data_IF_800526658243
#
_entry.id   IF_800526658243
#
_cell.length_a   1.000
_cell.length_b   1.000
_cell.length_c   1.000
_cell.angle_alpha   90.00
_cell.angle_beta   90.00
_cell.angle_gamma   90.00
#
_symmetry.space_group_name_H-M   'P 1'
#
loop_
_entity.id
_entity.type
_entity.pdbx_description
1 polymer ?
#
# COMPACT_ATOMS: atom_id res chain seq x y z
N UNK A 1 23.10 -7.60 -14.58
CA UNK A 1 22.98 -6.19 -13.51
C UNK A 1 22.27 -6.74 -12.40
N UNK A 2 22.75 -7.79 -11.53
CA UNK A 2 21.50 -8.14 -10.57
C UNK A 2 20.89 -6.85 -9.36
N UNK A 3 19.65 -6.39 -9.34
CA UNK A 3 19.21 -4.98 -8.07
C UNK A 3 19.28 -5.57 -7.37
N UNK A 4 20.17 -5.54 -5.86
CA UNK A 4 19.84 -5.64 -4.75
C UNK A 4 18.77 -5.63 -4.07
N UNK A 5 17.85 -5.63 -3.86
CA UNK A 5 16.49 -5.43 -3.39
C UNK A 5 16.53 -5.08 -1.74
N UNK A 6 16.67 -3.67 -1.47
CA UNK A 6 17.41 -2.92 0.19
C UNK A 6 16.03 -4.02 0.61
N UNK A 7 16.31 -4.69 1.73
CA UNK A 7 15.19 -5.02 2.27
C UNK A 7 14.77 -4.40 3.74
N UNK A 8 13.40 -4.04 3.33
CA UNK A 8 12.24 -3.12 4.23
C UNK A 8 12.97 -2.82 5.43
N UNK A 9 13.52 -3.59 6.21
CA UNK A 9 14.35 -3.41 7.37
C UNK A 9 15.38 -2.44 7.50
N UNK A 10 15.75 -2.50 6.07
CA UNK A 10 17.54 -1.48 5.92
C UNK A 10 17.14 0.08 6.01
N UNK A 11 15.53 0.20 5.07
CA UNK A 11 14.46 1.02 4.94
C UNK A 11 14.73 1.99 6.33
N UNK A 12 13.47 1.18 6.69
CA UNK A 12 12.81 1.65 8.31
C UNK A 12 13.80 1.99 9.32
N UNK A 13 14.64 1.19 9.58
CA UNK A 13 16.10 1.40 10.22
C UNK A 13 16.69 2.47 10.13
N UNK A 14 16.93 2.61 8.43
CA UNK A 14 17.96 3.84 8.10
C UNK A 14 16.74 5.33 8.40
N UNK A 15 15.40 5.62 8.30
CA UNK A 15 14.77 6.17 8.37
C UNK A 15 14.54 6.82 10.14
N UNK A 16 14.54 5.54 10.70
CA UNK A 16 14.74 5.85 12.32
C UNK A 16 16.01 6.57 13.05
N UNK A 17 16.97 5.82 12.13
CA UNK A 17 18.24 6.97 12.38
C UNK A 17 18.25 8.47 12.61
N UNK A 18 18.45 8.48 10.62
CA UNK A 18 18.34 10.20 10.14
C UNK A 18 16.81 11.05 11.17
N UNK A 19 15.90 10.14 11.57
CA UNK A 19 15.12 10.99 12.37
C UNK A 19 15.47 11.25 13.85
N UNK A 20 16.27 10.44 14.44
CA UNK A 20 16.40 10.31 15.59
C UNK A 20 17.99 11.57 15.92
N UNK A 21 18.62 11.65 14.86
CA UNK A 21 19.74 12.05 14.83
C UNK A 21 19.13 13.43 14.61
N UNK A 22 18.04 14.23 13.64
CA UNK A 22 17.51 15.49 13.88
C UNK A 22 16.94 15.65 15.15
N UNK A 23 16.17 15.34 15.87
CA UNK A 23 15.81 15.30 17.25
C UNK A 23 17.07 15.26 18.11
N UNK A 24 18.14 14.84 18.09
CA UNK A 24 19.22 14.78 18.83
C UNK A 24 20.42 16.54 18.40
N UNK A 25 20.01 16.66 17.41
CA UNK A 25 20.48 18.08 17.30
C UNK A 25 20.29 19.01 17.41
N UNK A 26 18.57 19.30 17.88
CA UNK A 26 17.95 19.98 18.21
C UNK A 26 17.68 19.98 19.75
N UNK A 27 18.04 18.72 20.39
CA UNK A 27 18.12 18.50 21.91
C UNK A 27 19.16 19.20 22.49
N UNK A 28 20.52 19.37 21.82
CA UNK A 28 21.43 19.72 22.39
C UNK A 28 21.53 20.97 21.87
N UNK A 29 21.04 21.38 20.87
CA UNK A 29 21.16 23.20 21.16
C UNK A 29 22.23 23.13 20.35
N UNK A 30 22.44 22.47 19.48
CA UNK A 30 23.63 23.16 18.36
C UNK A 30 23.15 23.40 17.31
N UNK A 31 21.82 23.00 16.83
CA UNK A 31 21.18 24.03 15.84
C UNK A 31 19.73 23.54 16.12
N UNK A 32 19.56 25.13 15.55
CA UNK A 32 17.76 25.48 15.26
C UNK A 32 16.83 24.82 14.14
N UNK A 33 16.96 23.62 14.41
CA UNK A 33 16.02 22.41 13.60
C UNK A 33 14.83 22.89 13.94
N UNK A 34 14.13 24.04 14.56
CA UNK A 34 12.93 24.29 14.05
C UNK A 34 12.10 24.58 12.82
N UNK A 35 12.77 25.16 12.15
CA UNK A 35 12.51 25.35 10.71
C UNK A 35 12.53 24.20 9.82
N UNK A 36 13.26 22.92 10.03
CA UNK A 36 12.94 21.80 9.66
C UNK A 36 11.55 20.97 9.61
N UNK A 37 10.95 20.79 10.69
CA UNK A 37 9.67 20.76 10.34
C UNK A 37 8.53 21.34 9.81
N UNK A 38 8.95 22.69 9.27
CA UNK A 38 8.25 23.25 8.48
C UNK A 38 8.36 22.42 6.79
N UNK A 39 9.56 21.76 6.76
CA UNK A 39 9.72 21.29 5.57
C UNK A 39 9.28 19.46 5.26
N UNK A 40 8.77 19.25 6.45
CA UNK A 40 8.41 18.14 6.17
C UNK A 40 7.38 17.32 5.12
N UNK A 41 6.34 18.63 4.99
CA UNK A 41 5.53 18.11 3.57
C UNK A 41 6.25 18.46 2.46
N UNK A 42 7.54 18.62 2.16
CA UNK A 42 8.58 18.54 0.66
C UNK A 42 8.74 17.00 0.62
N UNK A 43 8.72 16.36 1.99
CA UNK A 43 9.14 15.18 1.71
C UNK A 43 7.67 13.97 1.19
N UNK A 44 6.78 14.70 1.68
CA UNK A 44 5.72 13.64 0.73
C UNK A 44 5.32 14.20 -0.66
N UNK A 45 5.84 15.61 -0.98
CA UNK A 45 5.64 15.94 -2.11
C UNK A 45 6.91 15.08 -2.85
N UNK A 46 7.69 15.01 -2.78
CA UNK A 46 9.12 13.94 -3.29
C UNK A 46 8.80 12.66 -3.22
N UNK A 47 8.10 11.91 -2.35
CA UNK A 47 7.40 10.31 -2.68
C UNK A 47 6.63 10.67 -3.69
N UNK A 48 5.70 11.69 -3.91
CA UNK A 48 4.26 11.43 -5.02
C UNK A 48 5.39 11.35 -5.77
N UNK A 49 6.22 12.48 -6.42
CA UNK A 49 6.84 12.51 -7.74
C UNK A 49 7.37 11.03 -7.63
N UNK A 50 7.87 11.16 -6.92
CA UNK A 50 9.00 9.21 -7.18
C UNK A 50 7.90 8.22 -7.23
N UNK A 51 6.71 8.12 -6.71
CA UNK A 51 5.71 7.39 -6.89
C UNK A 51 5.51 7.39 -8.58
N UNK A 52 5.04 8.93 -9.34
CA UNK A 52 4.97 9.26 -10.10
C UNK A 52 5.50 8.71 -11.46
N UNK A 53 7.05 8.94 -11.49
CA UNK A 53 7.98 8.22 -12.16
C UNK A 53 8.06 6.91 -12.04
N UNK A 54 8.30 6.19 -11.02
CA UNK A 54 8.45 4.95 -10.61
C UNK A 54 7.30 3.80 -11.14
N UNK A 55 6.11 4.07 -11.23
CA UNK A 55 4.66 3.89 -12.09
C UNK A 55 4.69 3.82 -13.34
N UNK A 56 5.84 4.75 -14.30
CA UNK A 56 5.95 5.47 -15.01
C UNK A 56 4.35 5.79 -15.92
N UNK A 57 3.87 6.89 -14.85
CA UNK A 57 2.77 7.36 -15.11
C UNK A 57 1.62 6.70 -15.71
N UNK A 58 1.44 4.97 -15.62
CA UNK A 58 0.65 4.32 -15.21
C UNK A 58 -0.46 4.02 -14.19
N UNK A 59 -0.43 4.86 -13.15
CA UNK A 59 -1.09 5.34 -11.99
C UNK A 59 -0.83 6.95 -11.54
N UNK A 60 -1.82 7.59 -12.19
CA UNK A 60 -1.69 8.96 -12.05
C UNK A 60 -2.14 9.44 -10.45
N UNK A 61 -3.05 9.10 -10.14
CA UNK A 61 -4.41 10.06 -9.35
C UNK A 61 -3.77 9.98 -7.94
N UNK A 62 -3.94 9.19 -7.48
CA UNK A 62 -2.88 9.02 -5.92
C UNK A 62 -1.50 9.50 -5.68
N UNK A 63 -0.68 10.02 -6.65
CA UNK A 63 -0.15 10.29 -6.41
C UNK A 63 0.20 11.73 -6.46
N UNK A 64 -0.78 12.21 -7.70
CA UNK A 64 -1.15 13.66 -7.63
C UNK A 64 -2.10 14.08 -6.56
N UNK A 65 -2.59 13.51 -6.07
CA UNK A 65 -3.71 13.67 -4.80
C UNK A 65 -2.66 13.87 -4.17
N UNK A 66 -1.77 13.18 -3.55
CA UNK A 66 -0.67 13.63 -2.29
C UNK A 66 0.51 14.82 -2.89
N UNK A 67 0.43 14.36 -3.67
CA UNK A 67 1.81 16.09 -4.26
C UNK A 67 0.47 17.37 -3.94
N UNK A 68 -0.53 17.04 -3.97
CA UNK A 68 -2.11 18.35 -4.08
C UNK A 68 -1.87 18.81 -2.83
N UNK A 69 -2.16 18.08 -1.44
CA UNK A 69 -2.92 17.93 -0.65
C UNK A 69 -1.14 18.33 0.26
N UNK A 70 0.11 17.28 0.05
CA UNK A 70 1.68 17.81 0.57
C UNK A 70 2.07 19.66 -0.15
N UNK A 71 1.75 19.46 -1.32
CA UNK A 71 1.99 20.63 -1.49
C UNK A 71 1.32 22.46 -0.88
N UNK A 72 -0.08 21.92 -0.71
CA UNK A 72 -0.87 23.13 -0.47
C UNK A 72 -0.60 22.83 1.31
N UNK A 73 -0.34 22.04 1.90
CA UNK A 73 0.47 21.74 3.28
C UNK A 73 1.79 22.88 3.62
N UNK A 74 2.63 22.30 2.43
CA UNK A 74 4.08 23.54 2.49
C UNK A 74 3.68 24.31 2.08
N UNK A 75 2.93 24.96 1.29
CA UNK A 75 2.84 26.32 0.89
C UNK A 75 2.19 27.20 2.34
N UNK A 76 1.15 26.60 3.08
CA UNK A 76 0.74 26.92 4.66
C UNK A 76 2.09 26.95 4.98
N UNK A 77 2.62 26.07 5.29
CA UNK A 77 3.94 26.24 6.35
C UNK A 77 4.50 26.97 5.79
N UNK A 78 5.49 27.72 4.72
CA UNK A 78 6.25 28.58 4.43
C UNK A 78 5.23 30.27 4.51
N UNK A 79 4.40 29.93 5.03
CA UNK A 79 3.56 31.40 5.13
C UNK A 79 3.42 32.02 3.73
N UNK A 80 3.53 31.31 2.54
CA UNK A 80 3.22 31.78 1.61
C UNK A 80 1.60 32.22 1.40
N UNK A 81 1.04 31.08 1.67
CA UNK A 81 -0.39 31.60 1.91
C UNK A 81 -1.76 30.58 3.08
N UNK A 82 -2.14 31.87 2.82
CA UNK A 82 -2.95 31.35 4.64
C UNK A 82 -3.99 30.46 4.16
N UNK A 83 -3.84 30.01 5.94
CA UNK A 83 -4.45 29.01 5.69
C UNK A 83 -6.06 29.24 4.94
N UNK A 84 -6.67 30.34 4.86
CA UNK A 84 -8.15 30.35 4.55
C UNK A 84 -7.93 30.57 3.24
N UNK A 85 -7.04 30.66 2.49
CA UNK A 85 -6.86 30.27 1.04
C UNK A 85 -6.79 29.23 0.69
N UNK A 86 -6.14 28.07 1.65
CA UNK A 86 -5.94 26.63 1.48
C UNK A 86 -7.26 26.04 1.22
N UNK A 87 -8.10 26.75 2.32
CA UNK A 87 -9.19 25.86 2.22
C UNK A 87 -10.18 26.22 1.29
N UNK A 88 -9.80 27.64 0.85
CA UNK A 88 -11.02 27.60 -0.73
C UNK A 88 -10.25 27.39 -2.00
N UNK A 89 -9.13 26.57 -1.95
CA UNK A 89 -8.75 25.24 -2.86
C UNK A 89 -9.35 24.27 -2.99
N UNK A 90 -10.60 23.94 -2.01
CA UNK A 90 -11.44 22.53 -2.02
C UNK A 90 -12.02 22.52 -3.35
N UNK A 91 -12.30 23.03 -4.08
CA UNK A 91 -13.27 22.86 -5.53
C UNK A 91 -11.57 21.88 -6.60
N UNK A 92 -10.48 22.90 -6.54
CA UNK A 92 -9.32 22.44 -6.73
C UNK A 92 -8.85 20.94 -6.49
N UNK A 93 -9.32 20.45 -5.53
CA UNK A 93 -9.11 19.21 -5.03
C UNK A 93 -10.49 18.10 -5.20
N UNK A 94 -11.69 18.70 -5.93
CA UNK A 94 -12.30 17.89 -6.42
C UNK A 94 -12.27 17.78 -7.78
N UNK A 95 -11.54 18.90 -8.81
CA UNK A 95 -11.01 18.94 -10.23
C UNK A 95 -9.99 17.92 -10.15
N UNK A 96 -9.21 18.01 -9.55
CA UNK A 96 -7.71 16.70 -9.41
C UNK A 96 -8.78 15.45 -9.10
N UNK A 97 -9.31 15.39 -7.71
CA UNK A 97 -10.32 14.10 -8.01
C UNK A 97 -10.90 13.88 -9.12
N UNK A 98 -11.54 14.36 -9.95
CA UNK A 98 -12.41 14.04 -11.33
C UNK A 98 -11.31 13.46 -12.02
N UNK A 99 -10.10 14.76 -12.89
CA UNK A 99 -9.62 13.95 -13.34
C UNK A 99 -8.93 13.29 -13.27
N UNK A 100 -8.37 12.37 -11.93
CA UNK A 100 -7.73 11.22 -11.55
C UNK A 100 -8.78 10.46 -11.95
N UNK A 101 -9.59 10.38 -11.54
CA UNK A 101 -11.35 9.09 -11.82
C UNK A 101 -10.98 8.97 -13.56
N UNK A 102 -11.16 10.09 -14.50
CA UNK A 102 -10.95 10.15 -15.61
C UNK A 102 -10.05 9.51 -16.66
N UNK A 103 -8.36 10.11 -15.93
CA UNK A 103 -7.58 9.90 -16.49
C UNK A 103 -7.17 8.31 -15.90
N UNK A 104 -7.54 7.81 -14.57
CA UNK A 104 -7.30 6.42 -14.35
C UNK A 104 -8.37 5.37 -15.09
N UNK A 105 -7.94 5.30 -16.68
CA UNK A 105 -8.78 4.26 -17.09
C UNK A 105 -8.51 2.86 -16.52
N UNK A 106 -8.71 2.17 -15.90
CA UNK A 106 -8.73 1.14 -15.00
C UNK A 106 -8.14 0.00 -16.02
N UNK A 107 -7.01 -0.29 -16.36
CA UNK A 107 -6.43 -1.47 -16.70
C UNK A 107 -4.96 -1.41 -15.67
N UNK A 108 -5.08 -1.95 -14.73
CA UNK A 108 -4.53 -3.46 -13.86
C UNK A 108 -3.95 -3.95 -14.91
N UNK A 109 -2.66 -4.01 -15.30
CA UNK A 109 -2.05 -5.27 -16.03
C UNK A 109 -1.63 -6.09 -15.17
N UNK A 110 -2.03 -7.31 -14.91
CA UNK A 110 -2.24 -8.25 -14.24
C UNK A 110 -0.79 -9.10 -14.44
N UNK A 111 0.23 -8.93 -13.33
CA UNK A 111 1.49 -9.17 -13.59
C UNK A 111 1.80 -10.66 -13.38
N UNK A 112 2.51 -11.38 -13.85
CA UNK A 112 2.93 -12.84 -13.28
C UNK A 112 3.68 -13.03 -12.37
N UNK A 113 3.16 -13.57 -11.42
CA UNK A 113 4.20 -14.09 -10.51
C UNK A 113 4.66 -15.52 -10.53
N UNK A 114 5.91 -15.94 -10.81
CA UNK A 114 6.60 -16.89 -11.06
C UNK A 114 7.68 -17.14 -9.94
N UNK A 115 7.88 -16.41 -8.57
CA UNK A 115 8.52 -16.61 -7.69
C UNK A 115 7.47 -17.18 -6.44
N UNK A 116 8.37 -17.94 -5.71
CA UNK A 116 7.80 -18.53 -4.36
C UNK A 116 6.64 -17.50 -3.59
N UNK A 117 7.31 -16.74 -4.12
CA UNK A 117 6.24 -15.62 -3.35
C UNK A 117 5.79 -14.32 -3.73
N UNK A 118 4.59 -13.54 -3.26
CA UNK A 118 4.03 -12.43 -3.75
C UNK A 118 4.16 -11.17 -3.25
N UNK A 119 4.84 -10.36 -3.35
CA UNK A 119 5.58 -8.72 -2.54
C UNK A 119 4.56 -7.86 -3.32
N UNK A 120 3.40 -7.48 -2.70
CA UNK A 120 3.13 -5.90 -3.84
C UNK A 120 2.64 -5.14 -2.85
N UNK A 121 2.66 -4.24 -3.25
CA UNK A 121 2.99 -2.81 -3.19
C UNK A 121 1.96 -1.81 -3.72
N UNK A 122 0.65 -1.28 -3.11
CA UNK A 122 -0.02 -0.31 -3.65
C UNK A 122 -0.05 0.78 -2.72
N UNK A 123 0.52 1.97 -3.22
CA UNK A 123 0.25 3.14 -2.29
C UNK A 123 -0.74 4.19 -2.70
N UNK A 124 -1.32 4.08 -4.04
CA UNK A 124 -2.26 4.97 -4.74
C UNK A 124 -2.55 3.99 -5.57
N UNK A 125 -3.78 3.68 -5.85
CA UNK A 125 -4.45 2.84 -6.86
C UNK A 125 -4.54 1.23 -6.87
N UNK A 126 -4.54 0.59 -7.77
CA UNK A 126 -4.49 -0.83 -7.68
C UNK A 126 -3.36 -1.52 -8.21
N UNK A 127 -3.04 -2.96 -7.40
CA UNK A 127 -2.31 -3.69 -8.01
C UNK A 127 -2.68 -5.20 -8.43
N UNK A 128 -2.69 -5.90 -9.42
CA UNK A 128 -3.21 -7.19 -9.38
C UNK A 128 -2.01 -8.16 -9.96
N UNK A 129 -1.85 -9.24 -9.35
CA UNK A 129 -1.20 -10.09 -9.68
C UNK A 129 -1.49 -11.64 -9.35
N UNK A 130 -0.83 -12.43 -10.61
CA UNK A 130 -1.43 -13.43 -10.98
C UNK A 130 -0.34 -14.69 -10.38
N UNK A 131 -0.38 -15.52 -9.62
CA UNK A 131 0.66 -16.35 -9.16
C UNK A 131 0.28 -17.30 -10.05
N UNK A 132 1.53 -17.88 -10.44
CA UNK A 132 1.42 -19.33 -11.62
C UNK A 132 2.15 -20.15 -11.53
N UNK A 133 3.04 -19.83 -10.03
CA UNK A 133 4.15 -20.93 -9.23
C UNK A 133 3.43 -22.38 -8.84
N UNK A 134 4.15 -23.41 -8.75
CA UNK A 134 3.56 -24.46 -8.23
C UNK A 134 4.97 -24.83 -6.85
N UNK A 135 5.49 -23.39 -6.24
CA UNK A 135 5.91 -24.09 -4.96
C UNK A 135 5.81 -22.41 -4.12
N UNK A 136 4.36 -21.98 -4.06
CA UNK A 136 4.04 -20.54 -3.37
C UNK A 136 4.02 -21.03 -2.04
N UNK A 137 4.62 -20.07 -1.59
CA UNK A 137 4.74 -20.24 -0.07
C UNK A 137 4.45 -18.72 0.86
N UNK A 138 3.72 -17.98 0.04
CA UNK A 138 3.44 -16.64 0.75
C UNK A 138 3.87 -15.69 0.06
N UNK A 139 3.94 -14.45 0.71
CA UNK A 139 3.87 -13.33 0.61
C UNK A 139 3.25 -11.98 1.34
N UNK A 140 3.58 -10.66 0.84
CA UNK A 140 2.90 -9.26 1.74
C UNK A 140 2.47 -8.21 0.59
N UNK A 141 1.43 -8.41 0.90
CA UNK A 141 0.52 -7.45 0.47
C UNK A 141 0.22 -6.38 0.92
N UNK A 142 0.75 -4.82 0.58
CA UNK A 142 0.27 -3.90 1.24
C UNK A 142 -0.32 -2.79 0.01
N UNK A 143 -1.72 -2.32 1.02
CA UNK A 143 -2.60 -1.15 0.30
C UNK A 143 -2.40 -0.10 0.90
N UNK A 144 -2.06 1.11 0.72
CA UNK A 144 -2.51 1.96 1.44
C UNK A 144 -3.54 3.45 1.16
N UNK A 145 -3.37 3.86 -0.43
CA UNK A 145 -4.78 4.12 -0.43
C UNK A 145 -5.41 3.80 -2.13
N UNK A 146 -5.64 2.35 -1.77
CA UNK A 146 -6.27 1.75 -3.02
C UNK A 146 -6.50 0.09 -2.79
N UNK A 147 -5.94 -0.72 -4.15
CA UNK A 147 -6.11 -2.19 -3.27
C UNK A 147 -5.00 -3.00 -4.10
N UNK A 148 -4.64 -3.88 -3.76
CA UNK A 148 -3.94 -5.44 -3.82
C UNK A 148 -5.34 -6.60 -4.81
N UNK A 149 -4.95 -7.01 -5.60
CA UNK A 149 -6.03 -8.02 -5.99
C UNK A 149 -4.68 -9.10 -6.52
N UNK A 150 -4.60 -10.55 -5.77
CA UNK A 150 -3.86 -11.46 -5.90
C UNK A 150 -4.75 -12.86 -6.63
N UNK A 151 -4.14 -13.20 -7.29
CA UNK A 151 -5.11 -14.38 -8.03
C UNK A 151 -3.86 -15.55 -8.14
N UNK A 152 -4.37 -16.57 -6.43
CA UNK A 152 -4.20 -17.90 -6.53
C UNK A 152 -4.17 -19.13 -7.08
N UNK A 153 -5.44 -18.83 -8.03
CA UNK A 153 -6.36 -20.13 -8.45
C UNK A 153 -5.31 -21.23 -9.68
N UNK A 154 -4.24 -20.39 -9.75
CA UNK A 154 -3.02 -21.24 -10.58
C UNK A 154 -1.82 -22.29 -9.62
N UNK A 155 -2.25 -21.71 -8.27
CA UNK A 155 -1.65 -22.84 -7.39
C UNK A 155 -1.84 -24.11 -7.13
N UNK A 156 -1.39 -25.13 -7.90
CA UNK A 156 -1.92 -26.58 -7.60
C UNK A 156 -1.88 -27.41 -6.74
N UNK A 157 -0.26 -27.49 -5.64
CA UNK A 157 0.14 -27.94 -4.73
C UNK A 157 0.28 -26.72 -3.97
N UNK A 158 0.66 -27.12 -2.74
CA UNK A 158 1.11 -26.06 -1.09
C UNK A 158 1.98 -27.50 -0.72
N UNK A 159 3.76 -27.53 -0.50
CA UNK A 159 4.38 -28.39 0.41
C UNK A 159 4.01 -27.63 1.60
N UNK A 160 3.52 -27.32 2.17
CA UNK A 160 3.41 -26.42 3.66
C UNK A 160 2.46 -25.37 3.54
N UNK A 161 1.87 -24.80 4.65
CA UNK A 161 0.48 -23.79 4.84
C UNK A 161 1.39 -22.38 4.16
N UNK A 162 0.50 -21.77 3.32
CA UNK A 162 1.18 -20.53 2.94
C UNK A 162 0.64 -19.66 4.07
N UNK A 163 1.43 -18.26 3.90
CA UNK A 163 1.26 -17.27 5.31
C UNK A 163 1.32 -15.76 4.09
N UNK A 164 0.22 -15.07 3.99
CA UNK A 164 0.28 -14.06 3.31
C UNK A 164 -0.21 -12.92 4.31
N UNK A 165 0.87 -12.20 4.60
CA UNK A 165 0.79 -11.09 5.53
C UNK A 165 0.13 -9.79 4.89
N UNK A 166 -1.15 -9.04 5.24
CA UNK A 166 -1.42 -8.05 4.77
C UNK A 166 -1.50 -6.85 5.88
N UNK A 167 -1.60 -5.76 5.04
CA UNK A 167 -1.48 -4.25 5.37
C UNK A 167 -2.14 -3.38 5.13
N UNK A 168 -3.39 -3.19 4.69
CA UNK A 168 -4.50 -2.04 4.07
C UNK A 168 -5.24 -1.18 4.98
N UNK A 169 -4.57 0.19 4.21
CA UNK A 169 -4.96 1.49 5.03
C UNK A 169 -5.77 2.22 4.09
N UNK A 170 -6.70 2.82 4.33
CA UNK A 170 -7.90 3.77 3.32
C UNK A 170 -7.87 2.84 1.80
N UNK A 171 -8.36 1.67 1.86
CA UNK A 171 -8.37 0.76 0.71
C UNK A 171 -8.67 -0.99 1.38
N UNK A 172 -8.37 -1.66 0.15
CA UNK A 172 -8.37 -3.67 0.35
C UNK A 172 -7.32 -4.16 -0.13
N UNK A 173 -7.40 -5.35 0.19
CA UNK A 173 -6.90 -6.42 0.27
C UNK A 173 -7.70 -7.38 -0.46
N UNK A 174 -7.77 -7.96 -1.79
CA UNK A 174 -8.76 -9.07 -2.70
C UNK A 174 -7.99 -10.49 -2.65
N UNK A 175 -8.10 -11.46 -2.10
CA UNK A 175 -7.28 -12.57 -2.56
C UNK A 175 -8.24 -13.60 -2.80
N UNK A 176 -8.14 -14.08 -4.23
CA UNK A 176 -8.61 -15.27 -4.86
C UNK A 176 -8.02 -16.24 -4.55
N UNK A 177 -8.69 -17.11 -4.21
CA UNK A 177 -7.82 -18.82 -3.79
C UNK A 177 -8.37 -20.05 -4.40
N UNK A 178 -8.04 -21.14 -4.66
CA UNK A 178 -8.87 -22.27 -4.88
C UNK A 178 -9.77 -22.74 -3.97
N UNK A 179 -10.97 -23.39 -5.20
CA UNK A 179 -12.52 -23.25 -3.96
C UNK A 179 -12.04 -24.63 -2.86
N UNK A 180 -11.13 -25.70 -2.97
CA UNK A 180 -10.97 -26.59 -1.92
C UNK A 180 -10.03 -26.12 -0.54
N UNK A 181 -9.19 -24.99 -0.81
CA UNK A 181 -8.29 -24.26 -0.37
C UNK A 181 -8.95 -24.06 1.12
N UNK A 182 -8.84 -24.13 2.51
CA UNK A 182 -9.40 -24.05 3.93
C UNK A 182 -8.22 -22.78 4.09
N UNK A 183 -9.06 -21.33 4.41
CA UNK A 183 -8.31 -20.44 4.83
C UNK A 183 -8.72 -19.56 6.34
N UNK A 184 -7.67 -19.64 6.93
CA UNK A 184 -7.65 -19.01 8.57
C UNK A 184 -7.35 -17.18 8.28
N UNK A 185 -8.41 -16.57 8.53
CA UNK A 185 -8.21 -15.06 8.56
C UNK A 185 -7.52 -14.98 9.99
N UNK A 186 -6.46 -14.18 10.49
CA UNK A 186 -6.21 -13.74 11.49
C UNK A 186 -5.41 -12.24 10.84
N UNK A 187 -6.71 -11.60 10.25
CA UNK A 187 -6.51 -9.88 10.08
C UNK A 187 -7.46 -9.10 11.82
N UNK A 188 -6.69 -8.16 11.91
CA UNK A 188 -7.39 -7.30 12.61
C UNK A 188 -8.44 -5.91 12.08
N UNK A 189 -9.24 -5.70 11.69
CA UNK A 189 -9.91 -4.92 11.17
C UNK A 189 -9.98 -3.69 11.96
N UNK A 190 -9.97 -2.49 11.79
CA UNK A 190 -10.44 -1.03 11.89
C UNK A 190 -10.76 -0.23 11.25
N UNK A 191 -12.27 0.27 12.17
CA UNK A 191 -13.21 0.84 10.95
C UNK A 191 -13.30 -0.30 9.08
N UNK A 192 -13.50 -1.36 9.63
CA UNK A 192 -13.33 -2.07 8.03
C UNK A 192 -14.18 -3.15 8.57
N UNK A 193 -13.49 -4.53 7.80
CA UNK A 193 -14.15 -5.64 7.46
C UNK A 193 -12.76 -7.01 7.40
N UNK A 194 -12.91 -8.06 7.55
CA UNK A 194 -12.17 -8.66 6.98
C UNK A 194 -13.07 -10.59 6.82
N UNK A 195 -13.42 -10.69 5.83
CA UNK A 195 -13.90 -11.78 5.54
C UNK A 195 -14.04 -12.82 4.51
N UNK A 196 -14.49 -14.08 4.63
CA UNK A 196 -14.74 -15.17 3.82
C UNK A 196 -15.46 -14.50 3.25
N UNK A 197 -15.65 -14.07 2.19
CA UNK A 197 -17.17 -14.00 0.84
C UNK A 197 -17.18 -15.48 -0.04
N UNK A 198 -16.60 -16.17 -0.03
CA UNK A 198 -16.74 -17.43 -0.57
C UNK A 198 -18.04 -18.45 -0.19
N UNK A 199 -18.77 -19.11 -0.24
CA UNK A 199 -20.27 -19.33 -0.42
C UNK A 199 -19.52 -20.60 0.64
N UNK A 200 -20.26 -20.97 2.16
CA UNK A 200 -19.96 -21.55 2.83
C UNK A 200 -20.31 -22.73 2.57
N UNK A 201 -18.62 -24.24 2.33
CA UNK A 201 -18.78 -25.03 2.12
C UNK A 201 -18.18 -26.01 3.36
N UNK A 202 -18.39 -27.32 2.95
CA UNK A 202 -17.72 -28.58 3.96
C UNK A 202 -16.22 -28.31 3.33
N UNK A 203 -15.27 -28.77 4.49
CA UNK A 203 -13.74 -28.60 4.15
C UNK A 203 -13.70 -30.10 3.63
N UNK A 204 -13.04 -29.81 2.38
CA UNK A 204 -12.44 -31.31 2.04
C UNK A 204 -11.40 -32.04 2.51
N UNK A 205 -10.90 -31.01 3.68
CA UNK A 205 -9.93 -31.34 4.63
C UNK A 205 -9.59 -30.81 5.51
N UNK A 206 -8.94 -31.14 6.85
CA UNK A 206 -8.73 -30.41 8.02
C UNK A 206 -7.45 -29.31 7.78
N UNK A 207 -6.87 -29.57 7.25
CA UNK A 207 -5.23 -28.69 6.87
C UNK A 207 -5.83 -27.52 6.59
N UNK A 208 -4.87 -26.45 7.30
CA UNK A 208 -4.75 -25.14 6.61
C UNK A 208 -3.93 -24.98 5.49
N UNK A 209 -4.39 -24.52 4.39
CA UNK A 209 -3.72 -24.22 3.34
C UNK A 209 -3.08 -22.96 3.39
N UNK A 210 -3.95 -21.66 3.67
CA UNK A 210 -3.52 -20.73 3.99
C UNK A 210 -4.00 -19.40 4.65
N UNK A 211 -3.06 -18.96 5.82
CA UNK A 211 -2.93 -17.78 6.91
C UNK A 211 -2.86 -16.50 6.06
N UNK A 212 -3.75 -15.91 6.05
CA UNK A 212 -4.35 -14.38 5.60
C UNK A 212 -3.79 -13.29 7.05
N UNK A 213 -3.00 -13.13 7.51
CA UNK A 213 -2.56 -12.26 8.78
C UNK A 213 -2.59 -11.02 8.56
N UNK A 214 -2.41 -9.75 9.59
CA UNK A 214 -1.91 -8.90 9.75
C UNK A 214 -3.12 -8.05 9.69
N UNK A 215 -2.74 -6.59 9.29
CA UNK A 215 -4.33 -5.57 9.49
C UNK A 215 -4.66 -4.36 8.83
N UNK A 216 -6.17 -4.45 8.50
CA UNK A 216 -6.85 -3.24 7.87
C UNK A 216 -7.44 -2.34 8.79
N UNK A 217 -7.09 -0.77 8.17
CA UNK A 217 -7.77 0.54 8.47
C UNK A 217 -8.60 1.37 7.54
N UNK A 218 -9.91 1.29 8.10
CA UNK A 218 -10.79 2.18 6.59
C UNK A 218 -10.59 1.54 5.20
N UNK A 219 -11.17 0.29 5.35
CA UNK A 219 -11.03 -0.49 4.07
C UNK A 219 -11.52 -1.99 4.53
N UNK A 220 -10.92 -2.94 3.55
CA UNK A 220 -11.19 -4.63 3.99
C UNK A 220 -10.03 -5.47 3.35
N UNK A 221 -10.39 -6.48 3.98
CA UNK A 221 -10.02 -7.88 3.51
C UNK A 221 -10.57 -8.73 3.18
N UNK A 222 -10.52 -9.18 1.70
CA UNK A 222 -11.69 -10.26 1.20
C UNK A 222 -10.97 -11.01 0.41
N UNK A 223 -11.77 -12.66 0.90
CA UNK A 223 -10.98 -13.62 0.20
C UNK A 223 -12.23 -14.40 -0.86
N UNK A 224 -12.14 -14.66 -1.99
CA UNK A 224 -13.05 -14.97 -2.96
C UNK A 224 -12.11 -16.49 -3.62
N UNK A 225 -12.86 -16.89 -4.51
CA UNK A 225 -12.78 -17.97 -5.87
C UNK A 225 -12.98 -17.95 -7.00
#
# INVERSE_FOLDING_TARGET
MAYRRISNQVVVGGAIVVVGLVLLANSTGLYDTSGLFRYIPSLFVLVGLYALVASGFRNVGGPLVLIAIAGAWQAVALDLVTGSQVLSLWPLLLVILGLSVVLGRVRSSVEPVTGERVDLVAIFGGRNARVTTSRFTGGALTALFGAVEVDLRDVVELEETARINVTALFGGAEITVPRDWNVQIDVIPIFGGAEDERPRRELEHEAVDLVVSGFCAFGGVSIKD
#
